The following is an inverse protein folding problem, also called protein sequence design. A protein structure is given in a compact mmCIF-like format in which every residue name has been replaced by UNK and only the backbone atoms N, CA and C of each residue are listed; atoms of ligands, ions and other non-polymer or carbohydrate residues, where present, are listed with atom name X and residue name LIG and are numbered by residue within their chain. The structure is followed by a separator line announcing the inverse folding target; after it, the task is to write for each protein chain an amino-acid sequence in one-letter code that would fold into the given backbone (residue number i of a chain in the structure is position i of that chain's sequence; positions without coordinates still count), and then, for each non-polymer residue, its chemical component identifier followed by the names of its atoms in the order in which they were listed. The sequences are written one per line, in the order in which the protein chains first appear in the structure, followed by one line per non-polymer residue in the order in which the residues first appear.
data_IF_909802086668
#
_entry.id   IF_909802086668
#
_cell.length_a   1.000
_cell.length_b   1.000
_cell.length_c   1.000
_cell.angle_alpha   90.00
_cell.angle_beta   90.00
_cell.angle_gamma   90.00
#
_symmetry.space_group_name_H-M   'P 1'
#
loop_
_entity.id
_entity.type
_entity.pdbx_description
1 polymer ?
#
# COMPACT_ATOMS: atom_id res chain seq x y z
N UNK A 1 15.98 8.56 -16.81
CA UNK A 1 14.70 7.95 -15.99
C UNK A 1 13.69 8.65 -15.72
N UNK A 2 12.80 8.81 -16.19
CA UNK A 2 12.09 10.06 -15.78
C UNK A 2 11.18 9.41 -14.30
N UNK A 3 11.05 10.08 -13.24
CA UNK A 3 10.27 10.45 -11.85
C UNK A 3 9.90 11.32 -11.23
N UNK A 4 9.18 10.93 -10.71
CA UNK A 4 8.16 11.64 -9.52
C UNK A 4 8.11 11.35 -8.12
N UNK A 5 8.33 12.56 -7.46
CA UNK A 5 8.22 12.67 -5.86
C UNK A 5 7.01 13.22 -5.50
N UNK A 6 6.06 12.28 -4.67
CA UNK A 6 4.64 12.32 -4.57
C UNK A 6 4.02 12.68 -3.36
N UNK A 7 4.41 14.09 -2.97
CA UNK A 7 4.30 14.47 -1.80
C UNK A 7 2.59 14.52 -1.05
N UNK A 8 1.70 14.38 -1.64
CA UNK A 8 0.42 14.35 -1.28
C UNK A 8 -0.05 13.20 -0.88
N UNK A 9 1.26 11.73 -0.90
CA UNK A 9 0.77 10.60 -0.18
C UNK A 9 1.29 10.56 0.84
N UNK A 10 0.71 9.63 1.66
CA UNK A 10 0.89 9.11 3.20
C UNK A 10 0.49 6.85 3.18
N UNK A 11 1.71 6.72 4.05
CA UNK A 11 1.57 5.24 4.26
C UNK A 11 1.17 4.83 5.85
N UNK A 12 0.24 4.12 5.69
CA UNK A 12 -0.56 3.48 6.88
C UNK A 12 0.46 1.54 6.59
N UNK A 13 0.99 1.85 8.00
CA UNK A 13 1.34 0.15 8.38
C UNK A 13 0.35 -0.35 9.27
N UNK A 14 0.45 -1.91 8.58
CA UNK A 14 -0.77 -3.07 9.24
C UNK A 14 0.21 -4.21 9.62
N UNK A 15 0.75 -4.30 10.75
CA UNK A 15 1.49 -5.69 11.09
C UNK A 15 0.96 -6.41 12.32
N UNK A 16 1.65 -7.20 12.00
CA UNK A 16 1.30 -8.33 13.31
C UNK A 16 0.64 -9.60 12.79
N UNK A 17 0.55 -10.66 14.00
CA UNK A 17 0.02 -12.16 12.99
C UNK A 17 -1.24 -12.32 12.38
N UNK A 18 -2.54 -11.20 12.84
CA UNK A 18 -3.86 -11.60 12.34
C UNK A 18 -3.69 -10.71 11.02
N UNK A 19 -2.73 -9.47 10.78
CA UNK A 19 -2.64 -8.26 9.99
C UNK A 19 -3.51 -9.07 8.48
N UNK A 20 -2.78 -10.62 7.91
CA UNK A 20 -3.15 -10.82 6.72
C UNK A 20 -4.64 -11.34 6.48
N UNK A 21 -5.09 -12.25 7.26
CA UNK A 21 -6.31 -12.21 7.52
C UNK A 21 -6.84 -11.27 7.61
N UNK A 22 -6.84 -10.15 8.78
CA UNK A 22 -7.52 -9.38 8.88
C UNK A 22 -7.48 -8.39 7.94
N UNK A 23 -7.05 -7.84 7.04
CA UNK A 23 -6.67 -7.35 5.65
C UNK A 23 -7.74 -7.80 4.63
N UNK A 24 -7.77 -9.31 4.74
CA UNK A 24 -8.17 -10.14 3.58
C UNK A 24 -9.87 -9.81 3.26
N UNK A 25 -10.25 -10.01 4.66
CA UNK A 25 -11.68 -10.05 4.67
C UNK A 25 -12.40 -8.50 4.98
N UNK A 26 -11.61 -7.07 4.76
CA UNK A 26 -12.54 -5.77 4.69
C UNK A 26 -11.91 -5.05 3.52
N UNK A 27 -11.00 -5.60 2.77
CA UNK A 27 -10.36 -4.69 1.59
C UNK A 27 -10.74 -5.81 0.50
N UNK A 28 -10.09 -5.19 -0.83
CA UNK A 28 -10.85 -5.72 -2.15
C UNK A 28 -9.75 -6.40 -2.73
N UNK A 29 -8.79 -6.55 -1.89
CA UNK A 29 -7.20 -7.17 -2.77
C UNK A 29 -7.15 -8.46 -2.62
N UNK A 30 -6.78 -9.20 -3.10
CA UNK A 30 -6.27 -10.25 -2.59
C UNK A 30 -4.88 -10.64 -2.37
N UNK A 31 -4.71 -10.66 -1.12
CA UNK A 31 -3.21 -10.67 -0.33
C UNK A 31 -2.38 -11.97 -1.16
N UNK A 32 -3.28 -13.11 -0.70
CA UNK A 32 -2.64 -14.65 -1.28
C UNK A 32 -1.83 -14.13 -2.51
N UNK A 33 -2.50 -13.71 -3.63
CA UNK A 33 -1.94 -13.27 -4.97
C UNK A 33 -0.62 -12.26 -5.05
N UNK A 34 -0.76 -10.97 -3.74
CA UNK A 34 -0.09 -9.97 -3.91
C UNK A 34 1.77 -10.75 -3.45
N UNK A 35 2.24 -10.39 -4.58
CA UNK A 35 4.29 -10.39 -4.27
C UNK A 35 4.63 -9.98 -3.57
N UNK A 36 5.96 -10.10 -2.86
CA UNK A 36 6.79 -9.43 -2.49
C UNK A 36 7.67 -7.93 -2.55
N UNK A 37 7.28 -8.21 -3.68
CA UNK A 37 8.14 -6.86 -4.79
C UNK A 37 6.81 -6.13 -5.79
N UNK A 38 5.75 -5.74 -5.29
CA UNK A 38 4.72 -5.81 -5.73
C UNK A 38 3.70 -4.92 -5.13
N UNK A 39 3.20 -4.03 -5.94
CA UNK A 39 1.98 -3.04 -5.14
C UNK A 39 0.58 -3.30 -5.89
N UNK A 40 -0.43 -3.56 -5.22
CA UNK A 40 -1.93 -3.80 -5.98
C UNK A 40 -2.99 -2.92 -5.29
N UNK A 41 -3.44 -2.38 -6.72
CA UNK A 41 -4.50 -1.36 -6.17
C UNK A 41 -5.51 -2.69 -5.17
N UNK A 42 -6.78 -1.59 -4.12
CA UNK A 42 -7.23 -1.88 -3.30
C UNK A 42 -8.28 -0.88 -2.88
N UNK A 43 -9.28 -1.35 -2.29
CA UNK A 43 -10.16 -0.49 -1.63
C UNK A 43 -10.57 -0.88 -0.47
N UNK A 44 -10.84 -0.05 0.26
CA UNK A 44 -11.99 -0.59 1.52
C UNK A 44 -13.27 0.43 0.92
N UNK A 45 -14.63 -0.88 1.57
CA UNK A 45 -15.87 -0.75 0.91
C UNK A 45 -16.74 -0.16 1.56
N UNK A 46 -18.35 0.57 1.61
CA UNK A 46 -19.17 0.37 2.55
C UNK A 46 -19.82 -0.96 2.31
N UNK A 47 -20.63 -1.62 3.68
CA UNK A 47 -21.63 -2.76 3.28
C UNK A 47 -22.63 -2.49 2.45
N UNK A 48 -22.49 -1.82 1.60
CA UNK A 48 -23.02 -1.47 -0.01
C UNK A 48 -22.67 -1.69 -0.81
N UNK A 49 -20.96 -1.89 -1.05
CA UNK A 49 -20.01 -1.77 -2.15
C UNK A 49 -19.92 -0.29 -2.42
N UNK A 50 -20.41 0.77 -2.20
CA UNK A 50 -19.50 2.09 -2.35
C UNK A 50 -17.77 1.97 -1.94
N UNK A 51 -16.95 2.37 -2.87
CA UNK A 51 -16.04 3.13 -2.02
C UNK A 51 -15.67 3.86 -0.91
N UNK A 52 -14.93 3.82 0.21
CA UNK A 52 -14.87 4.37 0.89
C UNK A 52 -13.33 5.24 0.77
N UNK A 53 -12.54 4.22 0.77
CA UNK A 53 -11.16 4.25 0.32
C UNK A 53 -10.39 3.58 -0.76
N UNK A 54 -9.75 4.42 -1.47
CA UNK A 54 -8.62 3.59 -2.70
C UNK A 54 -6.82 3.99 -2.05
N UNK A 55 -6.09 3.18 -2.44
CA UNK A 55 -4.87 2.70 -2.17
C UNK A 55 -4.14 1.50 -2.79
N UNK A 56 -2.76 1.50 -3.02
CA UNK A 56 -2.31 0.56 -2.97
C UNK A 56 -1.76 -0.04 -2.01
N UNK A 57 -1.54 -1.27 -1.66
CA UNK A 57 -0.97 -2.32 -0.75
C UNK A 57 0.01 -3.12 -1.27
N UNK A 58 0.86 -3.06 -0.67
CA UNK A 58 2.50 -4.09 -0.80
C UNK A 58 2.77 -4.67 0.66
N UNK A 59 3.69 -5.60 0.49
CA UNK A 59 3.98 -6.31 1.65
C UNK A 59 5.36 -5.26 2.09
N UNK A 60 5.26 -5.60 3.55
CA UNK A 60 6.41 -4.93 4.10
C UNK A 60 7.24 -5.69 5.01
N UNK A 61 7.20 -7.31 5.00
CA UNK A 61 7.55 -8.53 5.68
C UNK A 61 7.13 -9.25 6.01
N UNK A 62 7.25 -9.73 7.29
CA UNK A 62 6.61 -11.03 7.48
C UNK A 62 5.26 -10.67 8.20
N UNK A 63 3.81 -10.70 8.17
CA UNK A 63 2.70 -10.29 8.41
C UNK A 63 2.81 -8.85 8.71
N UNK A 64 3.46 -7.86 7.97
CA UNK A 64 3.52 -6.87 7.58
C UNK A 64 3.55 -6.09 6.48
N UNK A 65 2.36 -5.15 5.97
CA UNK A 65 1.44 -4.70 4.87
C UNK A 65 1.92 -3.14 4.93
N UNK A 66 2.06 -2.53 3.60
CA UNK A 66 1.91 -1.14 3.61
C UNK A 66 0.56 -0.89 2.88
N UNK A 67 -0.21 0.68 3.20
CA UNK A 67 -1.15 1.03 2.48
C UNK A 67 -0.62 2.30 1.89
N UNK A 68 -0.66 2.65 0.91
CA UNK A 68 0.15 4.11 0.07
C UNK A 68 -1.35 4.38 -0.07
N UNK A 69 -1.95 5.82 0.29
CA UNK A 69 -3.06 6.00 0.03
C UNK A 69 -2.58 7.86 -0.14
N UNK A 70 -3.95 8.78 -0.18
CA UNK A 70 -3.98 9.97 -0.41
C UNK A 70 -3.76 10.82 1.23
N UNK A 71 -2.86 11.55 1.40
CA UNK A 71 -2.49 12.34 2.96
C UNK A 71 -3.25 12.56 3.38
N UNK A 72 -4.74 13.48 2.20
CA UNK A 72 -5.99 14.09 3.69
C UNK A 72 -6.73 12.95 3.96
N UNK A 73 -6.31 11.92 3.37
CA UNK A 73 -7.71 10.34 3.91
C UNK A 73 -7.13 9.73 4.67
N UNK A 74 -6.18 9.99 4.76
CA UNK A 74 -5.05 8.89 5.34
C UNK A 74 -5.67 8.61 7.19
N UNK A 75 -5.53 9.71 8.17
CA UNK A 75 -6.35 9.59 9.59
C UNK A 75 -7.20 8.59 9.57
N UNK A 76 -8.63 9.81 8.37
CA UNK A 76 -10.00 8.64 8.32
C UNK A 76 -9.75 7.20 7.90
N UNK A 77 -8.66 6.82 7.15
CA UNK A 77 -8.76 5.63 6.40
C UNK A 77 -7.92 4.68 7.47
N UNK A 78 -7.37 5.04 8.78
CA UNK A 78 -6.61 4.51 9.78
C UNK A 78 -7.82 4.49 10.88
N UNK A 79 -8.39 5.32 10.82
CA UNK A 79 -9.46 4.82 11.86
C UNK A 79 -10.59 4.02 11.50
N UNK A 80 -10.98 3.51 10.25
CA UNK A 80 -11.78 2.64 9.52
C UNK A 80 -11.15 1.56 9.98
N UNK A 81 -9.97 1.22 9.47
CA UNK A 81 -9.22 -0.36 9.66
C UNK A 81 -9.27 -0.61 11.26
N UNK A 82 -9.32 0.73 12.20
CA UNK A 82 -9.12 0.62 13.33
C UNK A 82 -10.32 -0.19 14.42
N UNK A 83 -11.46 0.68 13.76
CA UNK A 83 -12.73 0.53 13.97
C UNK A 83 -13.06 -1.67 13.77
N UNK A 84 -12.85 -1.84 12.38
CA UNK A 84 -13.21 -3.11 12.24
C UNK A 84 -11.62 -4.26 12.55
N UNK A 85 -10.76 -3.55 13.05
CA UNK A 85 -10.06 -4.66 13.85
C UNK A 85 -10.43 -5.33 15.19
N UNK A 86 -11.05 -4.94 15.63
CA UNK A 86 -11.68 -5.80 16.53
C UNK A 86 -10.73 -6.33 17.66
N UNK A 87 -10.66 -7.75 18.06
CA UNK A 87 -9.77 -8.36 18.98
C UNK A 87 -8.55 -8.77 18.17
N UNK A 88 -8.59 -8.43 16.90
CA UNK A 88 -7.46 -9.03 16.32
C UNK A 88 -6.05 -8.35 16.01
N UNK A 89 -5.15 -9.33 16.42
CA UNK A 89 -3.66 -9.00 17.08
C UNK A 89 -2.95 -8.05 15.75
N UNK A 90 -3.18 -6.82 15.78
CA UNK A 90 -2.95 -6.55 14.76
C UNK A 90 -2.43 -4.73 14.81
N UNK A 91 -1.36 -3.64 14.60
CA UNK A 91 -0.61 -2.95 14.68
C UNK A 91 -1.31 -2.01 13.68
N UNK A 92 -1.68 -0.82 13.73
CA UNK A 92 -2.18 0.29 12.94
C UNK A 92 -1.62 1.52 12.98
N UNK A 93 -0.53 2.04 12.33
CA UNK A 93 0.04 3.34 12.22
C UNK A 93 -0.16 3.89 10.89
N UNK A 94 0.26 5.59 11.25
CA UNK A 94 1.01 6.31 9.91
C UNK A 94 2.12 6.36 9.96
N UNK A 95 3.19 5.91 8.71
CA UNK A 95 4.32 6.20 8.67
C UNK A 95 4.82 8.01 8.68
N UNK A 96 5.85 8.28 9.71
CA UNK A 96 6.12 10.29 9.60
C UNK A 96 7.00 10.23 8.61
N UNK A 97 6.64 11.26 8.11
CA UNK A 97 7.86 11.79 7.10
C UNK A 97 7.68 10.88 5.61
N UNK A 98 6.91 9.90 5.03
CA UNK A 98 6.76 9.00 3.84
C UNK A 98 7.22 9.80 2.63
N UNK A 99 8.48 9.39 1.69
CA UNK A 99 8.82 9.59 0.14
C UNK A 99 8.69 8.51 -0.42
N UNK A 100 7.32 8.95 -1.17
CA UNK A 100 6.65 8.29 -2.24
C UNK A 100 7.41 8.58 -3.54
N UNK A 101 8.15 7.91 -4.10
CA UNK A 101 8.79 7.89 -5.51
C UNK A 101 8.11 6.93 -6.32
N UNK A 102 8.19 7.67 -7.92
CA UNK A 102 7.08 7.01 -8.47
C UNK A 102 8.11 6.93 -9.86
N UNK A 103 8.94 5.55 -10.43
CA UNK A 103 9.89 5.51 -11.98
C UNK A 103 8.91 5.31 -12.57
N UNK A 104 8.88 5.48 -14.06
CA UNK A 104 8.37 4.81 -15.09
C UNK A 104 9.75 4.69 -16.19
N UNK A 105 9.39 3.89 -17.21
CA UNK A 105 10.50 3.20 -18.46
C UNK A 105 11.86 2.88 -18.25
N UNK A 106 12.00 2.03 -18.47
CA UNK A 106 13.47 1.40 -18.01
C UNK A 106 14.05 0.58 -19.21
N UNK A 107 14.57 1.90 -19.75
CA UNK A 107 15.72 1.38 -20.78
C UNK A 107 17.49 1.66 -19.95
N UNK A 108 17.51 1.98 -18.83
CA UNK A 108 18.62 2.20 -18.91
C UNK A 108 19.19 0.94 -17.09
N UNK A 109 20.40 1.03 -16.78
CA UNK A 109 20.63 0.29 -15.54
C UNK A 109 20.28 1.14 -14.11
N UNK A 110 19.73 0.37 -13.55
CA UNK A 110 19.09 1.09 -12.47
C UNK A 110 20.51 1.88 -11.32
N UNK A 111 20.14 2.75 -11.27
CA UNK A 111 21.12 3.52 -10.12
C UNK A 111 20.52 2.92 -8.44
N UNK A 112 21.54 2.86 -7.49
CA UNK A 112 21.24 2.30 -6.42
C UNK A 112 20.33 2.87 -5.61
N UNK A 113 18.92 2.35 -5.60
CA UNK A 113 18.24 3.60 -4.71
C UNK A 113 18.40 2.40 -3.39
N UNK A 114 18.40 2.92 -2.56
CA UNK A 114 19.15 1.68 -0.86
C UNK A 114 17.42 1.27 -0.68
N UNK A 115 16.36 1.61 -1.51
CA UNK A 115 14.98 1.09 -1.13
C UNK A 115 15.03 0.08 -2.42
N UNK A 116 14.47 -1.53 -1.85
CA UNK A 116 13.95 -2.30 -2.99
C UNK A 116 12.45 -1.85 -3.86
N UNK A 117 12.52 -1.97 -5.21
CA UNK A 117 11.07 -1.21 -5.71
C UNK A 117 10.54 -2.19 -5.76
N UNK A 118 8.73 -1.56 -5.85
CA UNK A 118 7.80 -2.19 -5.59
C UNK A 118 7.04 -2.01 -7.03
N UNK A 119 6.95 -3.44 -7.58
CA UNK A 119 6.39 -2.80 -9.23
C UNK A 119 4.74 -2.41 -9.25
N UNK A 120 4.11 -1.24 -9.51
CA UNK A 120 2.56 -1.44 -9.62
C UNK A 120 1.82 -1.70 -10.35
N UNK A 121 0.85 -2.53 -9.98
CA UNK A 121 0.19 -4.03 -11.20
C UNK A 121 -0.95 -2.98 -11.67
N UNK A 122 -1.14 -1.54 -11.70
CA UNK A 122 -2.22 -0.76 -12.19
C UNK A 122 -1.95 -0.45 -13.73
N UNK A 123 -0.10 -0.75 -13.90
CA UNK A 123 -0.20 -0.43 -15.21
C UNK A 123 0.65 -2.06 -16.05
N UNK A 124 -0.30 -2.27 -17.13
CA UNK A 124 -0.20 -4.02 -17.76
C UNK A 124 1.04 -3.12 -18.60
N UNK A 125 1.10 -1.90 -19.65
CA UNK A 125 1.80 -1.98 -20.90
C UNK A 125 2.76 -1.80 -20.32
N UNK A 126 3.40 -1.02 -18.93
CA UNK A 126 4.75 0.19 -18.87
C UNK A 126 5.04 -0.33 -17.34
N UNK A 127 6.38 -0.01 -17.42
CA UNK A 127 6.92 -0.65 -15.97
C UNK A 127 7.05 0.75 -15.34
N UNK A 128 5.98 0.57 -14.12
CA UNK A 128 6.18 1.30 -13.41
C UNK A 128 6.53 1.14 -11.89
N UNK A 129 7.71 1.68 -11.56
CA UNK A 129 7.57 1.24 -9.79
C UNK A 129 7.70 2.27 -8.77
N UNK A 130 7.61 1.87 -7.44
CA UNK A 130 7.57 2.69 -6.44
C UNK A 130 8.15 2.08 -5.56
N UNK A 131 9.28 3.38 -4.79
CA UNK A 131 9.63 3.48 -3.82
C UNK A 131 9.47 4.30 -2.62
N UNK A 132 9.62 3.31 -1.18
CA UNK A 132 9.07 4.14 0.20
C UNK A 132 10.40 3.99 1.06
#
# INVERSE_FOLDING_TARGET
MPFASLRDRALVSVSGPDAEHFLQNILTTDLDALGSSEAKPGALLTPQGKILFDFLISRAGENAFRLECRAETADDFMRRLTLYKLRAKVQIGKLDQPVVTVLWESDSTASQFESAPFADARFVDAIVKRFY
#
